data_IF_717379200177
#
_entry.id   IF_717379200177
#
_cell.length_a   1.000
_cell.length_b   1.000
_cell.length_c   1.000
_cell.angle_alpha   90.00
_cell.angle_beta   90.00
_cell.angle_gamma   90.00
#
_symmetry.space_group_name_H-M   'P 1'
#
loop_
_entity.id
_entity.type
_entity.pdbx_description
1 polymer ?
#
# COMPACT_ATOMS: atom_id res chain seq x y z
N UNK A 1 -27.07 32.63 -8.27
CA UNK A 1 -27.26 31.48 -7.82
C UNK A 1 -25.99 30.80 -7.88
N UNK A 2 -24.71 30.92 -7.31
CA UNK A 2 -23.31 30.61 -7.33
C UNK A 2 -23.84 29.16 -6.93
N UNK A 3 -23.28 27.69 -7.74
CA UNK A 3 -23.24 26.79 -7.62
C UNK A 3 -21.94 26.21 -7.81
N UNK A 4 -21.47 26.45 -6.46
CA UNK A 4 -20.17 25.62 -6.43
C UNK A 4 -20.03 24.49 -6.10
N UNK A 5 -19.90 23.79 -7.32
CA UNK A 5 -19.29 22.59 -7.32
C UNK A 5 -18.11 22.45 -6.32
N UNK A 6 -18.06 22.14 -5.41
CA UNK A 6 -16.68 21.71 -5.18
C UNK A 6 -16.54 19.97 -5.71
N UNK A 7 -16.05 19.56 -6.60
CA UNK A 7 -15.65 18.76 -7.31
C UNK A 7 -14.28 18.27 -6.41
N UNK A 8 -14.27 18.24 -5.13
CA UNK A 8 -13.13 17.48 -4.05
C UNK A 8 -13.55 16.02 -4.15
N UNK A 9 -12.87 15.75 -5.35
CA UNK A 9 -12.28 13.92 -5.20
C UNK A 9 -12.96 13.33 -3.94
N UNK A 10 -13.50 12.04 -4.05
CA UNK A 10 -13.79 11.50 -2.96
C UNK A 10 -12.20 10.72 -2.30
N UNK A 11 -12.26 10.22 -1.08
CA UNK A 11 -11.31 9.57 -0.68
C UNK A 11 -11.10 8.41 -1.65
N UNK A 12 -11.99 7.75 -1.89
CA UNK A 12 -11.93 6.72 -2.32
C UNK A 12 -11.26 6.90 -4.07
N UNK A 13 -11.64 7.56 -4.57
CA UNK A 13 -11.05 8.09 -6.14
C UNK A 13 -9.92 8.54 -5.88
N UNK A 14 -9.27 9.58 -5.05
CA UNK A 14 -8.04 9.89 -4.34
C UNK A 14 -6.43 8.50 -4.45
N UNK A 15 -7.50 7.43 -3.68
CA UNK A 15 -6.43 6.42 -3.42
C UNK A 15 -6.64 5.42 -4.99
N UNK A 16 -7.81 5.24 -5.43
CA UNK A 16 -7.78 4.55 -6.76
C UNK A 16 -6.79 5.55 -7.67
N UNK A 17 -6.83 6.89 -7.65
CA UNK A 17 -6.06 7.26 -8.47
C UNK A 17 -4.30 7.05 -8.44
N UNK A 18 -4.35 7.05 -6.87
CA UNK A 18 -2.74 6.60 -6.48
C UNK A 18 -2.06 5.55 -6.40
N UNK A 19 -3.21 4.60 -6.37
CA UNK A 19 -2.79 2.58 -6.98
C UNK A 19 -2.09 2.81 -8.45
N UNK A 20 -3.42 3.59 -9.32
CA UNK A 20 -3.47 3.39 -10.65
C UNK A 20 -2.05 4.13 -10.99
N UNK A 21 -1.37 5.15 -10.22
CA UNK A 21 0.12 5.65 -10.20
C UNK A 21 1.02 4.92 -10.27
N UNK A 22 0.88 4.00 -9.06
CA UNK A 22 1.85 3.20 -8.35
C UNK A 22 2.25 2.01 -9.39
N UNK A 23 1.14 1.50 -9.57
CA UNK A 23 0.90 0.13 -11.03
C UNK A 23 1.96 0.25 -11.81
N UNK A 24 2.07 1.72 -12.53
CA UNK A 24 2.49 2.17 -13.59
C UNK A 24 3.94 3.07 -13.42
N UNK A 25 3.71 3.26 -12.21
CA UNK A 25 5.58 4.03 -12.26
C UNK A 25 6.33 3.10 -11.09
N UNK A 26 7.18 2.45 -11.67
CA UNK A 26 7.95 1.50 -10.49
C UNK A 26 9.00 2.54 -10.21
N UNK A 27 9.40 2.61 -9.12
CA UNK A 27 10.90 3.16 -8.84
C UNK A 27 12.03 2.03 -8.72
N UNK A 28 13.07 2.69 -9.65
CA UNK A 28 14.28 1.86 -9.40
C UNK A 28 14.36 1.10 -10.50
N UNK A 29 15.31 0.12 -9.93
CA UNK A 29 15.15 -1.67 -10.98
C UNK A 29 14.30 -2.39 -10.37
N UNK A 30 13.95 -2.70 -8.88
CA UNK A 30 13.45 -3.45 -8.30
C UNK A 30 11.54 -3.16 -8.34
N UNK A 31 10.85 -4.07 -8.25
CA UNK A 31 9.45 -4.22 -7.72
C UNK A 31 8.89 -3.63 -6.50
N UNK A 32 8.53 -2.31 -6.64
CA UNK A 32 8.20 -1.32 -5.82
C UNK A 32 6.74 -2.62 -4.52
N UNK A 33 6.65 -2.62 -3.44
CA UNK A 33 6.15 -3.89 -2.77
C UNK A 33 4.86 -3.00 -1.70
N UNK A 34 3.97 -3.41 -2.03
CA UNK A 34 2.84 -3.27 -0.86
C UNK A 34 2.47 -4.38 0.42
N UNK A 35 2.63 -3.55 1.53
CA UNK A 35 2.63 -3.97 2.72
C UNK A 35 0.85 -3.99 3.08
N UNK A 36 0.59 -5.78 3.09
CA UNK A 36 -0.74 -5.67 3.39
C UNK A 36 -1.00 -6.32 4.56
N UNK A 37 -2.24 -5.95 5.53
CA UNK A 37 -2.71 -6.32 6.53
C UNK A 37 -4.14 -7.03 6.79
N UNK A 38 -3.86 -8.38 7.14
CA UNK A 38 -5.32 -8.79 7.32
C UNK A 38 -5.89 -8.40 8.29
N UNK A 39 -7.19 -7.49 8.08
CA UNK A 39 -8.07 -6.99 8.71
C UNK A 39 -9.09 -8.04 9.82
N UNK A 40 -9.82 -7.74 10.68
CA UNK A 40 -11.01 -8.08 10.93
C UNK A 40 -12.16 -8.64 10.63
N UNK A 41 -12.54 -8.28 9.14
CA UNK A 41 -13.39 -8.65 8.28
C UNK A 41 -12.89 -9.99 7.19
N UNK A 42 -11.48 -10.36 7.20
CA UNK A 42 -11.20 -10.94 6.73
C UNK A 42 -10.67 -10.59 4.96
N UNK A 43 -10.58 -9.78 4.85
CA UNK A 43 -10.19 -8.83 3.59
C UNK A 43 -8.44 -8.28 3.90
N UNK A 44 -7.36 -8.56 2.84
CA UNK A 44 -5.82 -7.92 2.45
C UNK A 44 -6.15 -6.85 2.62
N UNK A 45 -5.33 -5.28 3.21
CA UNK A 45 -5.46 -3.96 3.07
C UNK A 45 -4.47 -3.89 2.59
N UNK A 46 -4.01 -2.64 1.96
CA UNK A 46 -2.93 -1.83 1.75
C UNK A 46 -2.61 -0.99 3.12
N UNK A 47 -1.74 -1.16 3.73
CA UNK A 47 -1.05 -0.41 4.87
C UNK A 47 0.18 0.56 4.43
N UNK A 48 0.92 -0.45 4.11
CA UNK A 48 1.98 0.66 3.46
C UNK A 48 2.90 0.42 1.77
N UNK A 49 3.14 1.60 1.19
CA UNK A 49 3.80 1.35 0.14
C UNK A 49 5.28 1.35 0.06
N UNK A 50 6.36 0.39 0.35
CA UNK A 50 7.48 0.05 0.26
C UNK A 50 8.11 0.36 -0.94
N UNK A 51 9.30 1.09 -1.42
CA UNK A 51 10.01 1.38 -2.74
C UNK A 51 11.28 2.90 -2.68
N UNK A 52 12.28 2.49 -3.11
CA UNK A 52 13.60 2.90 -3.45
C UNK A 52 14.68 2.02 -2.61
N UNK A 53 14.35 1.17 -1.87
CA UNK A 53 15.34 0.32 -1.60
C UNK A 53 16.27 -0.60 -2.66
N UNK A 54 17.05 -0.85 -1.75
CA UNK A 54 18.07 -2.06 -2.88
C UNK A 54 17.18 -3.23 -3.44
N UNK A 55 16.73 -4.12 -2.67
CA UNK A 55 15.59 -5.05 -2.59
C UNK A 55 14.28 -4.39 -1.80
N UNK A 56 13.45 -4.39 -2.39
CA UNK A 56 12.05 -3.75 -1.62
C UNK A 56 11.06 -4.76 -1.13
N UNK A 57 11.22 -6.07 -1.81
CA UNK A 57 10.31 -7.54 -1.13
C UNK A 57 11.11 -7.49 0.21
N UNK A 58 12.84 -8.10 0.29
CA UNK A 58 13.30 -8.07 1.18
C UNK A 58 13.26 -6.93 2.53
N UNK A 59 12.91 -6.18 2.52
CA UNK A 59 12.67 -4.44 3.14
C UNK A 59 11.43 -4.93 3.83
N UNK A 60 10.20 -5.18 2.75
CA UNK A 60 8.88 -5.61 2.91
C UNK A 60 8.41 -6.57 4.10
N UNK A 61 9.29 -7.97 3.54
CA UNK A 61 9.27 -9.14 4.43
C UNK A 61 9.97 -9.14 6.10
N UNK A 62 11.40 -8.24 5.69
CA UNK A 62 11.68 -7.67 7.40
C UNK A 62 9.85 -7.12 8.22
N UNK A 63 10.05 -5.64 7.21
CA UNK A 63 9.03 -5.30 8.23
C UNK A 63 7.57 -5.57 8.71
N UNK A 64 6.92 -6.37 7.89
CA UNK A 64 5.89 -7.72 8.08
C UNK A 64 6.45 -8.43 9.49
N UNK A 65 7.69 -9.08 8.71
CA UNK A 65 7.94 -9.79 10.47
C UNK A 65 8.14 -8.94 12.16
N UNK A 66 8.61 -7.65 11.55
CA UNK A 66 8.92 -6.91 13.02
C UNK A 66 7.50 -6.08 13.14
N UNK A 67 6.30 -6.74 12.53
CA UNK A 67 4.84 -6.04 12.89
C UNK A 67 4.17 -7.30 13.22
N UNK A 68 4.41 -8.54 12.70
CA UNK A 68 3.89 -9.27 13.54
C UNK A 68 4.49 -10.15 14.97
N UNK A 69 5.88 -9.56 14.67
CA UNK A 69 6.73 -9.34 16.13
C UNK A 69 6.07 -9.19 17.20
N UNK A 70 5.82 -7.53 17.16
CA UNK A 70 5.10 -6.50 17.96
C UNK A 70 3.91 -7.10 18.31
N UNK A 71 3.14 -7.31 17.52
CA UNK A 71 1.43 -7.77 17.31
C UNK A 71 1.14 -9.39 17.27
N UNK A 72 1.19 -10.16 17.81
CA UNK A 72 1.30 -11.52 17.05
C UNK A 72 -0.29 -12.39 16.74
N UNK A 73 -0.95 -11.16 16.96
CA UNK A 73 -2.16 -11.88 16.16
C UNK A 73 -2.44 -11.24 15.04
N UNK A 74 -1.58 -9.80 14.15
CA UNK A 74 -1.94 -9.26 13.12
C UNK A 74 -1.34 -10.23 11.95
N UNK A 75 -1.78 -10.37 11.08
CA UNK A 75 -0.91 -10.77 10.26
C UNK A 75 -0.53 -10.22 8.76
N UNK A 76 0.32 -9.77 8.33
CA UNK A 76 0.89 -9.38 7.34
C UNK A 76 1.65 -9.73 6.04
N UNK A 77 1.16 -9.61 5.11
CA UNK A 77 2.26 -10.13 3.41
C UNK A 77 2.82 -9.14 2.58
N UNK A 78 3.89 -9.31 1.86
CA UNK A 78 3.92 -8.23 0.38
C UNK A 78 3.47 -8.66 -0.74
N UNK A 79 2.48 -7.64 -1.16
CA UNK A 79 2.15 -7.90 -2.81
C UNK A 79 2.86 -7.02 -3.55
N UNK A 80 2.69 -7.39 -4.89
CA UNK A 80 3.88 -6.59 -6.18
C UNK A 80 2.92 -5.18 -6.05
N UNK A 81 3.49 -3.82 -6.30
CA UNK A 81 2.85 -2.98 -6.40
C UNK A 81 2.80 -2.26 -8.05
N UNK A 82 3.36 -2.98 -8.55
CA UNK A 82 3.62 -3.02 -10.01
C UNK A 82 4.09 -4.71 -10.73
#
# INVERSE_FOLDING_TARGET
MVVLVGCKDSLEDQVAAWEKFVSKNRYGSDADVWLVKHNAFGDWERVALIFGFTDDRSFCDDVATLYMKKYPADRHRCDKAN
#
